data_IF_134212366647
#
_entry.id   IF_134212366647
#
_cell.length_a   1.000
_cell.length_b   1.000
_cell.length_c   1.000
_cell.angle_alpha   90.00
_cell.angle_beta   90.00
_cell.angle_gamma   90.00
#
_symmetry.space_group_name_H-M   'P 1'
#
loop_
_entity.id
_entity.type
_entity.pdbx_description
1 polymer ?
#
# COMPACT_ATOMS: atom_id res chain seq x y z
N UNK A 1 -2.89 12.43 -9.06
CA UNK A 1 -3.33 12.16 -7.63
C UNK A 1 -3.43 10.57 -7.79
N UNK A 2 -2.64 9.89 -6.74
CA UNK A 2 -2.81 8.47 -6.74
C UNK A 2 -3.91 7.84 -5.96
N UNK A 3 -5.13 6.99 -6.15
CA UNK A 3 -6.44 6.11 -6.04
C UNK A 3 -6.17 5.32 -5.49
N UNK A 4 -7.02 4.52 -5.56
CA UNK A 4 -7.01 2.71 -5.10
C UNK A 4 -7.16 1.92 -6.53
N UNK A 5 -7.37 3.01 -6.98
CA UNK A 5 -7.15 1.89 -8.57
C UNK A 5 -5.76 2.05 -9.15
N UNK A 6 -4.76 2.85 -8.86
CA UNK A 6 -3.49 2.49 -8.59
C UNK A 6 -2.97 0.98 -7.88
N UNK A 7 -3.51 0.84 -6.96
CA UNK A 7 -3.43 -0.45 -6.45
C UNK A 7 -3.92 -2.01 -7.60
N UNK A 8 -3.38 -2.50 -8.58
CA UNK A 8 -3.60 -3.98 -9.27
C UNK A 8 -3.07 -4.89 -8.37
N UNK A 9 -4.15 -5.72 -7.66
CA UNK A 9 -3.43 -6.63 -6.69
C UNK A 9 -2.37 -5.79 -5.40
N UNK A 10 -1.20 -6.63 -5.95
CA UNK A 10 -0.40 -6.08 -5.02
C UNK A 10 1.06 -5.34 -5.43
N UNK A 11 0.51 -4.60 -6.84
CA UNK A 11 1.43 -4.10 -7.52
C UNK A 11 0.92 -2.66 -8.17
N UNK A 12 1.94 -1.90 -8.02
CA UNK A 12 1.60 -0.45 -8.36
C UNK A 12 1.75 -0.03 -9.63
N UNK A 13 0.55 0.57 -10.38
CA UNK A 13 0.29 0.21 -11.54
C UNK A 13 -0.53 2.45 -11.96
N UNK A 14 0.12 3.10 -13.02
CA UNK A 14 -0.60 4.06 -13.82
C UNK A 14 -1.45 3.74 -14.88
N UNK A 15 -2.67 3.98 -14.44
CA UNK A 15 -4.08 4.18 -16.03
C UNK A 15 -4.43 5.06 -16.70
N UNK A 16 -5.61 4.80 -17.44
CA UNK A 16 -6.03 5.88 -18.35
C UNK A 16 -6.72 6.93 -17.33
N UNK A 17 -7.48 6.06 -16.79
CA UNK A 17 -8.18 6.93 -15.42
C UNK A 17 -7.33 7.53 -14.59
N UNK A 18 -6.30 8.19 -14.65
CA UNK A 18 -5.33 8.93 -13.31
C UNK A 18 -5.86 9.61 -13.21
N UNK A 19 -6.07 10.58 -11.69
CA UNK A 19 -6.25 11.84 -12.14
C UNK A 19 -5.19 13.25 -12.03
N UNK A 20 -5.22 13.84 -12.96
CA UNK A 20 -4.36 15.30 -12.93
C UNK A 20 -4.80 16.18 -12.00
N UNK A 21 -4.21 17.27 -11.44
CA UNK A 21 -4.40 17.78 -10.55
C UNK A 21 -3.49 19.41 -10.61
N UNK A 22 -3.70 20.09 -10.55
CA UNK A 22 -3.44 21.91 -10.89
C UNK A 22 -2.01 21.73 -9.81
N UNK A 23 -0.49 21.49 -10.39
CA UNK A 23 0.63 21.57 -8.96
C UNK A 23 0.27 22.94 -8.26
N UNK A 24 -0.08 24.12 -8.83
CA UNK A 24 -0.44 25.20 -8.43
C UNK A 24 -1.24 25.68 -7.07
N UNK A 25 -2.43 24.13 -6.94
CA UNK A 25 -2.94 24.31 -5.82
C UNK A 25 -2.59 23.33 -5.28
N UNK A 26 -1.98 22.44 -4.89
CA UNK A 26 -1.50 21.37 -3.99
C UNK A 26 -0.69 21.70 -2.93
N UNK A 27 -1.13 21.09 -1.81
CA UNK A 27 -0.71 21.83 -0.42
C UNK A 27 -0.48 20.42 0.32
N UNK A 28 -1.10 19.35 -0.06
CA UNK A 28 -0.43 17.92 0.64
C UNK A 28 0.71 17.77 0.16
N UNK A 29 1.74 17.17 1.05
CA UNK A 29 2.76 16.59 0.91
C UNK A 29 2.93 15.50 -0.02
N UNK A 30 4.11 15.58 -0.63
CA UNK A 30 4.42 14.90 -2.17
C UNK A 30 4.84 13.38 -1.64
N UNK A 31 4.25 12.28 -2.64
CA UNK A 31 4.42 10.91 -2.38
C UNK A 31 5.54 11.13 -3.05
N UNK A 32 6.68 9.98 -2.26
CA UNK A 32 8.15 9.53 -2.69
C UNK A 32 7.88 8.08 -3.05
N UNK A 33 8.99 7.56 -4.33
CA UNK A 33 9.26 6.74 -5.01
C UNK A 33 9.63 5.36 -3.44
N UNK A 34 9.33 4.14 -3.30
CA UNK A 34 9.39 3.36 -1.95
C UNK A 34 8.68 3.71 -1.00
N UNK A 35 7.51 4.89 -0.30
CA UNK A 35 6.69 4.78 0.36
C UNK A 35 5.63 3.54 0.09
N UNK A 36 4.66 3.67 0.69
CA UNK A 36 3.75 2.14 0.48
C UNK A 36 2.37 2.93 0.37
N UNK A 37 1.52 3.12 -0.56
CA UNK A 37 0.28 3.27 -0.78
C UNK A 37 -0.70 2.34 -0.40
N UNK A 38 -1.62 3.09 0.22
CA UNK A 38 -2.41 2.02 1.46
C UNK A 38 -3.97 3.05 1.09
N UNK A 39 -5.25 1.66 0.51
CA UNK A 39 -6.51 2.00 0.13
C UNK A 39 -7.07 2.32 1.81
N UNK A 40 -7.16 3.12 1.92
CA UNK A 40 -8.16 3.52 3.48
C UNK A 40 -9.78 3.54 3.26
N UNK A 41 -10.42 3.82 2.56
CA UNK A 41 -11.71 4.22 2.32
C UNK A 41 -11.88 3.57 0.90
N UNK A 42 -12.98 2.87 0.50
CA UNK A 42 -13.58 2.08 -0.74
C UNK A 42 -15.01 1.81 -0.55
N UNK A 43 -15.90 2.43 -1.44
CA UNK A 43 -16.96 1.66 -2.28
C UNK A 43 -17.09 0.21 -1.57
N UNK A 44 -16.08 -0.62 -2.14
CA UNK A 44 -15.90 -1.87 -2.00
C UNK A 44 -14.88 -2.66 -0.52
N UNK A 45 -15.64 -3.40 0.19
CA UNK A 45 -15.17 -3.49 1.45
C UNK A 45 -13.39 -4.48 1.33
N UNK A 46 -13.47 -4.82 -0.31
CA UNK A 46 -12.41 -6.24 -0.44
C UNK A 46 -11.40 -4.90 -1.01
N UNK A 47 -11.33 -3.88 -1.18
CA UNK A 47 -10.20 -2.56 -1.73
C UNK A 47 -9.73 -2.45 -0.18
N UNK A 48 -10.61 -1.87 0.40
CA UNK A 48 -9.84 -1.26 2.06
C UNK A 48 -9.15 -2.06 2.84
N UNK A 49 -7.78 -1.95 2.77
CA UNK A 49 -6.67 -2.28 3.48
C UNK A 49 -5.60 -2.61 2.04
N UNK A 50 -5.78 -2.84 1.10
CA UNK A 50 -4.86 -2.93 -0.44
C UNK A 50 -3.53 -2.25 -0.20
N UNK A 51 -2.89 -2.34 -0.16
CA UNK A 51 -1.62 -1.60 0.09
C UNK A 51 -0.46 -2.20 -1.25
N UNK A 52 0.45 -1.42 -1.47
CA UNK A 52 1.69 -1.28 -2.72
C UNK A 52 2.80 -0.29 -2.75
N UNK A 53 3.76 -1.24 -2.47
CA UNK A 53 5.21 -0.25 -2.68
C UNK A 53 5.31 0.85 -3.85
N UNK A 54 5.09 1.74 -3.75
CA UNK A 54 5.20 2.67 -5.66
C UNK A 54 6.31 2.33 -5.65
N UNK A 55 6.58 2.66 -7.25
CA UNK A 55 7.69 2.39 -7.74
C UNK A 55 7.96 3.07 -9.33
N UNK A 56 8.79 3.39 -9.95
CA UNK A 56 8.99 3.90 -11.02
C UNK A 56 8.26 6.03 -11.30
N UNK A 57 8.31 5.90 -10.46
CA UNK A 57 7.64 7.57 -10.07
C UNK A 57 8.50 8.86 -9.96
N UNK A 58 8.09 9.52 -11.00
CA UNK A 58 8.87 10.79 -11.04
C UNK A 58 8.63 11.59 -9.67
N UNK A 59 10.15 11.99 -9.43
CA UNK A 59 10.39 12.90 -8.37
C UNK A 59 9.08 14.25 -8.57
N UNK A 60 8.70 14.21 -7.45
CA UNK A 60 7.97 15.47 -6.85
C UNK A 60 6.72 15.34 -8.11
N UNK A 61 6.09 14.49 -8.64
CA UNK A 61 4.87 14.12 -9.31
C UNK A 61 3.80 13.68 -8.71
N UNK A 62 3.67 13.45 -7.27
CA UNK A 62 2.41 13.15 -6.79
C UNK A 62 1.84 12.91 -5.70
N UNK A 63 0.22 13.60 -5.67
CA UNK A 63 0.52 13.50 -4.46
C UNK A 63 -1.10 11.92 -4.05
N UNK A 64 -1.44 11.71 -2.62
CA UNK A 64 -2.55 10.70 -2.76
C UNK A 64 -3.51 11.55 -2.74
N UNK A 65 -4.37 10.63 -3.19
CA UNK A 65 -6.24 11.01 -3.22
C UNK A 65 -6.38 11.07 -1.32
N UNK A 66 -7.78 11.72 -1.07
CA UNK A 66 -8.06 11.56 0.33
C UNK A 66 -8.74 10.24 1.10
N UNK A 67 -9.10 9.34 0.40
CA UNK A 67 -9.53 8.02 0.44
C UNK A 67 -8.11 7.04 0.59
N UNK A 68 -6.48 7.69 0.48
CA UNK A 68 -5.61 7.09 0.49
C UNK A 68 -4.76 7.11 1.76
N UNK A 69 -4.17 6.38 2.70
CA UNK A 69 -3.04 6.36 3.68
C UNK A 69 -1.82 6.36 2.63
N UNK A 70 -0.69 7.07 3.28
CA UNK A 70 0.96 6.58 3.11
C UNK A 70 1.55 6.69 4.01
N UNK A 71 2.61 5.08 3.92
CA UNK A 71 3.51 5.08 4.71
C UNK A 71 4.84 5.09 4.23
N UNK A 72 6.01 5.60 5.27
CA UNK A 72 7.08 5.85 4.80
C UNK A 72 7.96 5.46 5.65
N UNK A 73 8.97 3.99 5.54
CA UNK A 73 9.69 3.44 6.12
C UNK A 73 10.67 3.37 5.73
N UNK A 74 12.04 2.75 6.18
CA UNK A 74 12.99 2.90 6.42
C UNK A 74 13.40 1.34 5.33
N UNK A 75 12.40 0.19 5.40
CA UNK A 75 12.60 -1.14 4.71
C UNK A 75 11.16 -1.24 4.05
N UNK A 76 10.80 -0.47 3.30
CA UNK A 76 9.52 -0.70 2.52
C UNK A 76 8.75 -2.41 2.08
N UNK A 77 10.08 -2.81 1.80
CA UNK A 77 9.92 -3.90 1.11
C UNK A 77 9.39 -5.27 2.27
N UNK A 78 9.93 -4.85 3.48
CA UNK A 78 9.99 -5.57 4.64
C UNK A 78 8.05 -5.63 5.23
N UNK A 79 8.18 -4.26 5.55
CA UNK A 79 7.07 -3.41 5.82
C UNK A 79 5.55 -3.83 5.07
N UNK A 80 5.85 -4.03 3.68
CA UNK A 80 5.25 -4.19 2.60
C UNK A 80 4.62 -5.51 3.02
N UNK A 81 5.28 -6.64 3.13
CA UNK A 81 5.32 -8.25 3.28
C UNK A 81 4.91 -8.09 4.87
N UNK A 82 5.32 -7.91 5.61
CA UNK A 82 4.61 -7.46 6.98
C UNK A 82 2.68 -7.05 6.92
N UNK A 83 2.71 -6.89 6.23
CA UNK A 83 1.27 -5.81 5.81
C UNK A 83 0.27 -7.31 5.01
N UNK A 84 0.98 -7.92 4.62
CA UNK A 84 0.34 -9.10 3.56
C UNK A 84 0.53 -10.46 4.70
N UNK A 85 0.98 -10.54 6.17
CA UNK A 85 0.73 -11.64 6.84
C UNK A 85 -0.16 -11.87 8.10
N UNK A 86 -0.39 -12.46 8.90
CA UNK A 86 -1.56 -12.77 9.18
C UNK A 86 -2.04 -11.35 10.53
N UNK A 87 -0.87 -10.97 10.90
CA UNK A 87 -0.97 -9.91 11.48
C UNK A 87 -2.05 -8.57 11.17
N UNK A 88 -1.53 -8.09 9.63
CA UNK A 88 -2.55 -7.34 9.37
C UNK A 88 -3.79 -7.74 8.51
N UNK A 89 -4.27 -8.56 8.60
CA UNK A 89 -5.55 -9.40 8.22
C UNK A 89 -6.20 -9.63 9.77
N UNK A 90 -5.82 -10.01 10.92
CA UNK A 90 -6.29 -9.69 11.37
C UNK A 90 -6.70 -8.19 12.16
N UNK A 91 -5.70 -7.05 11.86
CA UNK A 91 -5.96 -5.66 11.80
C UNK A 91 -7.43 -5.72 11.06
N UNK A 92 -6.96 -6.16 9.98
CA UNK A 92 -8.20 -5.23 9.11
C UNK A 92 -9.42 -5.74 9.74
N UNK A 93 -9.73 -6.96 9.77
CA UNK A 93 -11.09 -7.81 10.73
C UNK A 93 -11.24 -6.92 12.06
N UNK A 94 -10.37 -6.64 12.51
CA UNK A 94 -11.12 -6.12 13.71
C UNK A 94 -11.44 -4.50 13.85
N UNK A 95 -10.27 -3.49 13.41
CA UNK A 95 -10.61 -2.59 13.13
C UNK A 95 -11.21 -1.46 11.73
N UNK A 96 -11.16 -1.89 11.24
CA UNK A 96 -11.90 -2.03 9.40
C UNK A 96 -12.86 -3.08 9.15
N UNK A 97 -13.42 -3.90 9.33
CA UNK A 97 -14.65 -4.49 9.22
C UNK A 97 -15.64 -4.24 10.17
N UNK A 98 -16.46 -3.51 9.64
CA UNK A 98 -17.74 -3.33 10.94
C UNK A 98 -18.36 -4.33 10.90
N UNK A 99 -19.06 -4.58 11.81
CA UNK A 99 -20.17 -5.90 12.12
C UNK A 99 -21.21 -5.46 11.80
N UNK A 100 -21.88 -6.38 11.19
CA UNK A 100 -23.68 -6.02 10.61
C UNK A 100 -23.12 -5.61 8.87
N UNK A 101 -21.70 -6.24 8.25
CA UNK A 101 -21.59 -5.77 6.62
C UNK A 101 -21.51 -4.36 5.99
N UNK A 102 -21.15 -3.30 7.16
CA UNK A 102 -21.25 -2.02 7.00
C UNK A 102 -19.48 -2.05 6.20
N UNK A 103 -19.05 -1.04 5.71
CA UNK A 103 -17.88 -1.22 4.84
C UNK A 103 -17.33 0.09 5.79
N UNK A 104 -16.22 -0.38 6.38
CA UNK A 104 -15.43 0.20 7.29
C UNK A 104 -14.29 1.23 6.80
N UNK A 105 -14.03 1.92 7.45
CA UNK A 105 -12.59 2.38 6.67
C UNK A 105 -11.10 2.58 7.52
N UNK A 106 -9.93 2.56 7.14
CA UNK A 106 -9.17 2.41 7.79
C UNK A 106 -8.60 3.26 8.29
N UNK A 107 -8.32 3.97 9.89
CA UNK A 107 -7.64 5.21 10.30
C UNK A 107 -6.79 4.86 10.33
N UNK A 108 -5.51 6.04 10.37
CA UNK A 108 -4.43 6.45 10.47
C UNK A 108 -4.01 5.72 11.72
N UNK A 109 -5.00 6.66 12.70
CA UNK A 109 -4.15 6.14 14.05
C UNK A 109 -4.59 4.48 14.80
N UNK A 110 -5.42 3.95 14.20
CA UNK A 110 -5.25 2.52 14.25
C UNK A 110 -4.41 1.76 13.95
N UNK A 111 -4.04 2.39 12.95
CA UNK A 111 -2.81 1.64 12.45
C UNK A 111 -1.02 1.98 12.89
N UNK A 112 -1.21 3.22 13.11
CA UNK A 112 -0.26 3.47 14.25
C UNK A 112 0.12 3.29 15.21
N UNK A 113 -0.82 2.90 15.88
CA UNK A 113 -1.11 2.12 17.10
C UNK A 113 -0.58 0.75 17.30
N UNK A 114 -0.44 0.07 16.19
CA UNK A 114 -0.02 -1.42 16.56
C UNK A 114 1.13 -1.40 16.81
N UNK A 115 1.21 -2.72 17.56
CA UNK A 115 2.23 -3.18 17.94
C UNK A 115 3.12 -4.44 17.58
N UNK A 116 3.84 -4.97 16.78
CA UNK A 116 4.43 -5.91 15.85
C UNK A 116 5.88 -6.23 16.63
N UNK A 117 6.40 -7.16 16.30
CA UNK A 117 7.75 -8.08 16.74
C UNK A 117 8.11 -7.77 15.39
N UNK A 118 9.44 -7.19 15.07
CA UNK A 118 10.24 -7.10 14.09
C UNK A 118 12.02 -7.50 14.46
N UNK A 119 12.20 -8.15 13.42
CA UNK A 119 13.51 -8.55 13.60
C UNK A 119 14.40 -7.47 13.54
N UNK A 120 16.12 -7.84 13.80
CA UNK A 120 16.96 -6.67 13.39
C UNK A 120 16.98 -6.18 11.76
N UNK A 121 17.31 -4.79 11.70
CA UNK A 121 17.33 -4.27 10.57
C UNK A 121 17.86 -5.32 9.48
N UNK A 122 18.46 -6.12 9.39
CA UNK A 122 19.64 -6.39 8.75
C UNK A 122 18.60 -7.79 8.11
N UNK A 123 17.76 -7.98 9.24
CA UNK A 123 16.80 -9.70 8.68
C UNK A 123 16.00 -9.32 8.40
N UNK A 124 15.12 -7.61 8.61
CA UNK A 124 14.41 -7.03 7.63
C UNK A 124 14.54 -7.00 6.29
N UNK A 125 15.78 -6.42 5.93
CA UNK A 125 16.65 -6.24 4.60
C UNK A 125 16.77 -7.57 4.04
N UNK A 126 16.68 -8.55 4.37
CA UNK A 126 17.49 -10.11 4.11
C UNK A 126 15.11 -10.66 4.02
N UNK A 127 14.33 -10.47 4.81
CA UNK A 127 13.06 -11.17 4.59
C UNK A 127 12.43 -10.36 3.45
N UNK A 128 12.98 -8.87 3.49
CA UNK A 128 11.88 -7.50 2.52
C UNK A 128 12.80 -8.35 0.98
N UNK A 129 14.05 -8.71 0.69
CA UNK A 129 14.70 -9.00 -0.37
C UNK A 129 13.98 -10.36 -1.22
N UNK A 130 13.65 -11.32 -0.10
CA UNK A 130 13.42 -12.75 -0.15
C UNK A 130 11.93 -12.57 -0.50
N UNK A 131 10.99 -11.59 -0.52
CA UNK A 131 9.68 -11.63 -0.61
C UNK A 131 9.41 -10.99 -2.06
N UNK A 132 10.76 -9.91 -2.07
CA UNK A 132 10.18 -9.10 -2.94
C UNK A 132 10.86 -9.64 -4.50
N UNK A 133 11.48 -10.59 -4.50
CA UNK A 133 12.08 -11.31 -5.18
C UNK A 133 11.37 -12.82 -6.00
N UNK A 134 10.43 -13.20 -4.94
CA UNK A 134 9.57 -13.92 -5.20
C UNK A 134 8.48 -13.44 -5.88
N UNK A 135 7.65 -12.28 -5.49
CA UNK A 135 6.71 -11.60 -6.30
C UNK A 135 6.92 -11.35 -7.62
N UNK A 136 8.71 -10.65 -7.78
CA UNK A 136 9.01 -10.91 -9.36
C UNK A 136 9.20 -12.11 -10.47
N UNK A 137 9.41 -13.01 -9.51
CA UNK A 137 9.36 -14.71 -10.37
C UNK A 137 7.85 -15.01 -10.21
N UNK A 138 6.95 -15.01 -9.14
CA UNK A 138 5.55 -15.04 -9.86
C UNK A 138 4.82 -14.10 -10.94
N UNK A 139 5.55 -12.90 -10.87
CA UNK A 139 4.87 -12.14 -11.81
C UNK A 139 5.24 -12.46 -13.15
N UNK A 140 6.61 -12.46 -13.74
CA UNK A 140 7.50 -13.34 -14.77
C UNK A 140 6.61 -15.16 -15.25
N UNK A 141 6.14 -15.42 -14.19
CA UNK A 141 5.66 -16.99 -14.42
C UNK A 141 4.12 -16.60 -15.11
N UNK A 142 3.28 -15.89 -14.16
CA UNK A 142 2.26 -15.49 -15.16
C UNK A 142 2.31 -14.81 -16.31
N UNK A 143 2.93 -13.92 -17.07
CA UNK A 143 3.09 -13.58 -17.98
C UNK A 143 3.37 -14.22 -19.42
N UNK A 144 4.24 -15.49 -18.70
CA UNK A 144 4.63 -17.05 -19.31
C UNK A 144 3.30 -17.53 -19.91
N UNK A 145 2.07 -17.69 -19.17
CA UNK A 145 1.17 -18.75 -19.12
C UNK A 145 0.28 -18.00 -19.77
N UNK A 146 0.29 -16.62 -20.69
CA UNK A 146 -0.65 -16.13 -21.81
C UNK A 146 -0.24 -16.47 -22.84
#
# INVERSE_FOLDING_TARGET
MLRSSNIDEDTFTFGEDDVFVDKGVVKSPLVKEGDILITAANGSSRLVGKHTIIKDLPENSAIHGGFMLLASCRNPEFINSLMSSAWYTKFINLYVAGGNGAIGNLNKHDLDEQNVLVPSQKEQSAIGTFFSTLDQHIALHQRKSI
#
